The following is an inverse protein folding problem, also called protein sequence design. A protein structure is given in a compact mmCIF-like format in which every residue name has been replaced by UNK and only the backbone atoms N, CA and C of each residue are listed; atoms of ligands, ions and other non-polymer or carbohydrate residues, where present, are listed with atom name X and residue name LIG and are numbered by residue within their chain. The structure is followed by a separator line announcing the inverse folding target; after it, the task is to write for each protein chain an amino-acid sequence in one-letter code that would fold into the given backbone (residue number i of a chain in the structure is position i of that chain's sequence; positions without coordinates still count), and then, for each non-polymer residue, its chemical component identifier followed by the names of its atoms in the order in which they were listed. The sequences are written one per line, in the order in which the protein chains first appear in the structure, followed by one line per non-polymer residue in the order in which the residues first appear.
data_IF_723875932065
#
_entry.id   IF_723875932065
#
_cell.length_a   1.000
_cell.length_b   1.000
_cell.length_c   1.000
_cell.angle_alpha   90.00
_cell.angle_beta   90.00
_cell.angle_gamma   90.00
#
_symmetry.space_group_name_H-M   'P 1'
#
loop_
_entity.id
_entity.type
_entity.pdbx_description
1 polymer ?
#
# COMPACT_ATOMS: atom_id res chain seq x y z
N UNK A 1 -18.60 -24.28 -25.04
CA UNK A 1 -18.44 -24.30 -23.86
C UNK A 1 -19.85 -23.77 -23.35
N UNK A 2 -20.44 -24.24 -22.21
CA UNK A 2 -22.06 -24.04 -22.13
C UNK A 2 -22.01 -22.56 -21.26
N UNK A 3 -22.35 -21.51 -21.99
CA UNK A 3 -22.68 -20.13 -21.53
C UNK A 3 -23.52 -20.90 -20.55
N UNK A 4 -23.27 -19.98 -18.77
CA UNK A 4 -23.86 -20.50 -17.72
C UNK A 4 -24.33 -18.45 -17.78
N UNK A 5 -25.37 -18.19 -16.83
CA UNK A 5 -26.28 -17.33 -16.56
C UNK A 5 -26.76 -17.36 -14.95
N UNK A 6 -26.12 -16.36 -14.36
CA UNK A 6 -26.59 -15.91 -13.23
C UNK A 6 -27.18 -14.53 -13.03
N UNK A 7 -28.63 -14.22 -12.14
CA UNK A 7 -29.16 -13.44 -12.32
C UNK A 7 -29.13 -12.88 -11.01
N UNK A 8 -29.09 -11.51 -10.48
CA UNK A 8 -29.13 -10.77 -9.60
C UNK A 8 -30.26 -9.82 -9.03
N UNK A 9 -31.16 -9.86 -8.11
CA UNK A 9 -32.05 -9.02 -8.34
C UNK A 9 -31.59 -7.59 -7.21
N UNK A 10 -31.20 -6.38 -7.31
CA UNK A 10 -30.98 -5.12 -6.56
C UNK A 10 -32.17 -4.84 -5.71
N UNK A 11 -31.98 -4.86 -4.74
CA UNK A 11 -32.90 -4.17 -3.72
C UNK A 11 -33.66 -2.74 -4.04
N UNK A 12 -33.05 -1.41 -4.96
CA UNK A 12 -33.75 -0.34 -5.46
C UNK A 12 -33.11 -0.37 -6.80
N UNK A 13 -33.99 0.56 -7.35
CA UNK A 13 -33.50 0.66 -8.87
C UNK A 13 -32.44 1.66 -9.10
N UNK A 14 -32.27 2.62 -8.27
CA UNK A 14 -31.31 3.53 -8.18
C UNK A 14 -30.07 2.56 -7.88
N UNK A 15 -29.59 1.75 -7.20
CA UNK A 15 -28.44 0.39 -6.51
C UNK A 15 -27.30 0.34 -8.06
N UNK A 16 -28.47 0.39 -9.02
CA UNK A 16 -27.78 0.20 -10.51
C UNK A 16 -26.82 1.19 -10.81
N UNK A 17 -27.37 2.69 -10.59
CA UNK A 17 -26.65 3.83 -10.80
C UNK A 17 -25.59 3.84 -9.99
N UNK A 18 -25.35 3.63 -8.64
CA UNK A 18 -24.41 3.20 -7.34
C UNK A 18 -23.78 2.85 -7.90
N UNK A 19 -23.57 1.60 -8.05
CA UNK A 19 -22.97 0.47 -8.48
C UNK A 19 -22.45 0.52 -9.21
N UNK A 20 -22.46 1.16 -10.70
CA UNK A 20 -21.97 0.78 -12.42
C UNK A 20 -21.66 2.12 -12.36
N UNK A 21 -21.75 3.21 -11.63
CA UNK A 21 -21.20 4.07 -11.99
C UNK A 21 -21.14 4.87 -12.98
N UNK A 22 -21.19 6.40 -13.53
CA UNK A 22 -21.52 7.39 -14.38
C UNK A 22 -21.01 6.36 -15.93
N UNK A 23 -21.82 6.47 -16.91
CA UNK A 23 -21.37 5.67 -17.88
C UNK A 23 -20.98 4.27 -17.68
N UNK A 24 -21.63 3.55 -16.96
CA UNK A 24 -21.61 1.93 -16.94
C UNK A 24 -19.49 1.94 -16.62
N UNK A 25 -19.18 2.52 -16.39
CA UNK A 25 -17.58 2.15 -16.02
C UNK A 25 -16.90 1.01 -15.25
N UNK A 26 -17.99 1.14 -14.17
CA UNK A 26 -17.62 -0.04 -13.09
C UNK A 26 -18.04 -1.19 -13.63
N UNK A 27 -18.93 -1.56 -14.36
CA UNK A 27 -19.86 -2.76 -15.40
C UNK A 27 -18.72 -2.96 -16.62
N UNK A 28 -18.50 -2.17 -16.92
CA UNK A 28 -17.31 -2.28 -18.35
C UNK A 28 -16.04 -2.55 -17.71
N UNK A 29 -15.39 -2.23 -16.24
CA UNK A 29 -14.03 -2.76 -15.89
C UNK A 29 -14.55 -4.31 -15.09
N UNK A 30 -15.69 -4.84 -14.96
CA UNK A 30 -15.75 -5.94 -14.26
C UNK A 30 -16.11 -7.04 -15.62
N UNK A 31 -16.62 -6.52 -16.35
CA UNK A 31 -16.35 -7.40 -17.35
C UNK A 31 -15.35 -7.72 -18.49
N UNK A 32 -14.35 -6.76 -18.15
CA UNK A 32 -13.24 -6.99 -18.75
C UNK A 32 -12.45 -7.68 -17.85
N UNK A 33 -12.37 -7.85 -16.29
CA UNK A 33 -11.47 -8.25 -15.67
C UNK A 33 -12.26 -9.93 -15.36
N UNK A 34 -13.01 -9.91 -14.77
CA UNK A 34 -13.81 -11.03 -14.74
C UNK A 34 -14.36 -11.68 -16.06
N UNK A 35 -13.95 -11.38 -17.10
CA UNK A 35 -14.59 -12.26 -18.54
C UNK A 35 -15.78 -12.60 -18.44
N UNK A 36 -16.86 -12.01 -18.16
CA UNK A 36 -18.35 -12.08 -18.06
C UNK A 36 -18.94 -10.93 -19.22
N UNK A 37 -20.18 -11.00 -19.39
CA UNK A 37 -21.19 -10.00 -20.03
C UNK A 37 -21.97 -9.54 -19.09
N UNK A 38 -21.99 -8.23 -18.57
CA UNK A 38 -23.41 -7.74 -17.42
C UNK A 38 -24.26 -7.18 -18.35
N UNK A 39 -25.44 -7.56 -18.17
CA UNK A 39 -27.11 -6.70 -18.62
C UNK A 39 -27.00 -6.18 -17.29
N UNK A 40 -27.43 -5.00 -17.04
CA UNK A 40 -28.21 -4.31 -16.35
C UNK A 40 -29.31 -3.66 -16.53
N UNK A 41 -30.51 -4.19 -16.32
CA UNK A 41 -32.10 -3.76 -16.62
C UNK A 41 -32.63 -3.29 -15.16
N UNK A 42 -32.95 -2.36 -14.70
CA UNK A 42 -33.89 -1.70 -13.30
C UNK A 42 -33.29 -2.58 -12.35
N UNK A 43 -33.74 -3.10 -11.93
CA UNK A 43 -33.54 -4.62 -10.92
C UNK A 43 -32.87 -5.44 -11.17
N UNK A 44 -32.80 -5.76 -12.36
CA UNK A 44 -32.23 -7.29 -13.15
C UNK A 44 -31.20 -7.04 -12.92
N UNK A 45 -29.27 -7.48 -12.67
CA UNK A 45 -28.47 -8.00 -13.21
C UNK A 45 -28.12 -8.75 -13.40
N UNK A 46 -28.08 -9.53 -15.18
CA UNK A 46 -27.86 -10.85 -15.79
C UNK A 46 -26.14 -10.52 -15.74
N UNK A 47 -25.84 -11.83 -15.60
CA UNK A 47 -24.07 -11.90 -15.67
C UNK A 47 -24.14 -13.65 -16.43
N UNK A 48 -23.05 -13.04 -17.46
CA UNK A 48 -23.14 -14.40 -18.56
C UNK A 48 -21.61 -14.95 -18.54
N UNK A 49 -21.52 -16.09 -18.73
CA UNK A 49 -19.99 -16.41 -18.74
C UNK A 49 -19.70 -17.77 -18.75
N UNK A 50 -18.63 -18.26 -17.85
CA UNK A 50 -17.99 -19.56 -17.27
C UNK A 50 -18.81 -19.68 -16.23
N UNK A 51 -19.50 -20.98 -15.51
CA UNK A 51 -19.90 -20.61 -14.14
C UNK A 51 -19.20 -19.89 -13.44
N UNK A 52 -17.69 -20.41 -13.10
CA UNK A 52 -16.85 -19.51 -12.09
C UNK A 52 -16.57 -18.39 -12.08
N UNK A 53 -16.75 -17.49 -13.57
CA UNK A 53 -16.84 -15.84 -13.32
C UNK A 53 -17.85 -15.57 -13.18
N UNK A 54 -19.29 -16.08 -13.36
CA UNK A 54 -19.95 -15.69 -12.80
C UNK A 54 -20.86 -15.90 -11.79
N UNK A 55 -19.71 -16.60 -10.75
CA UNK A 55 -20.30 -16.59 -9.38
C UNK A 55 -18.92 -15.57 -8.74
N UNK A 56 -17.50 -15.42 -9.34
CA UNK A 56 -16.95 -14.94 -8.53
C UNK A 56 -17.08 -13.03 -8.90
N UNK A 57 -17.97 -12.61 -10.50
CA UNK A 57 -18.90 -11.56 -10.38
C UNK A 57 -20.05 -11.22 -9.80
N UNK A 58 -20.85 -12.37 -9.32
CA UNK A 58 -21.87 -12.19 -8.24
C UNK A 58 -21.58 -11.57 -7.04
N UNK A 59 -20.42 -12.27 -6.47
CA UNK A 59 -19.74 -12.16 -5.19
C UNK A 59 -19.40 -10.84 -5.11
N UNK A 60 -18.26 -9.88 -6.13
CA UNK A 60 -17.92 -8.81 -6.62
C UNK A 60 -19.07 -7.96 -6.64
N UNK A 61 -20.36 -7.81 -6.88
CA UNK A 61 -21.89 -6.90 -7.18
C UNK A 61 -22.84 -6.79 -5.41
N UNK A 62 -22.62 -8.19 -4.97
CA UNK A 62 -22.72 -8.27 -3.73
C UNK A 62 -21.89 -7.84 -2.99
N UNK A 63 -21.02 -7.83 -2.64
CA UNK A 63 -19.90 -7.16 -1.93
C UNK A 63 -19.73 -5.77 -1.79
N UNK A 64 -20.13 -5.07 -3.11
CA UNK A 64 -20.43 -3.79 -3.27
C UNK A 64 -21.31 -3.09 -3.25
N UNK A 65 -22.70 -4.02 -3.11
CA UNK A 65 -23.96 -3.88 -3.14
C UNK A 65 -23.92 -3.48 -1.37
N UNK A 66 -23.49 -4.51 -0.17
CA UNK A 66 -23.13 -3.63 0.92
C UNK A 66 -22.51 -2.36 1.48
N UNK A 67 -21.73 -1.86 0.63
CA UNK A 67 -21.58 -0.77 0.60
C UNK A 67 -22.47 0.63 0.41
N UNK A 68 -23.20 -0.09 -0.60
CA UNK A 68 -23.96 0.68 -1.29
C UNK A 68 -25.35 0.89 -0.36
N UNK A 69 -25.68 -0.10 0.11
CA UNK A 69 -26.96 0.23 0.81
C UNK A 69 -26.21 0.80 2.67
N UNK A 70 -25.23 1.02 2.74
CA UNK A 70 -24.63 1.28 4.20
C UNK A 70 -23.99 3.12 3.72
N UNK A 71 -24.70 3.55 2.81
CA UNK A 71 -24.95 5.00 1.69
C UNK A 71 -23.17 5.49 1.54
N UNK A 72 -22.80 4.22 1.27
CA UNK A 72 -21.33 4.85 0.28
C UNK A 72 -21.12 4.96 -1.02
N UNK A 73 -20.07 6.27 -1.39
CA UNK A 73 -20.04 5.99 -2.95
C UNK A 73 -19.32 5.11 -3.25
N UNK A 74 -19.43 4.40 -4.33
CA UNK A 74 -18.20 3.81 -5.06
C UNK A 74 -18.06 4.23 -6.01
N UNK A 75 -16.38 3.90 -5.79
CA UNK A 75 -15.56 4.43 -6.73
C UNK A 75 -14.20 3.51 -7.73
N UNK A 76 -13.58 3.67 -8.63
CA UNK A 76 -13.23 2.18 -9.22
C UNK A 76 -12.14 2.03 -8.49
N UNK A 77 -11.53 2.60 -7.56
CA UNK A 77 -10.78 1.75 -6.90
C UNK A 77 -11.19 0.31 -6.09
N UNK A 78 -12.25 1.03 -5.46
CA UNK A 78 -13.24 0.11 -4.98
C UNK A 78 -13.46 -0.93 -5.21
N UNK A 79 -13.75 -1.56 -6.79
CA UNK A 79 -14.22 -1.75 -7.94
C UNK A 79 -13.18 -3.16 -8.04
N UNK A 80 -11.83 -1.95 -8.07
CA UNK A 80 -10.69 -2.94 -8.66
C UNK A 80 -10.50 -3.98 -6.87
N UNK A 81 -10.35 -3.42 -5.79
CA UNK A 81 -10.59 -4.03 -4.49
C UNK A 81 -10.84 -5.53 -4.77
N UNK A 82 -12.02 -5.16 -4.63
CA UNK A 82 -13.53 -6.28 -4.92
C UNK A 82 -12.98 -7.17 -5.67
N UNK A 83 -12.65 -7.15 -6.97
CA UNK A 83 -11.88 -7.97 -8.30
C UNK A 83 -11.04 -8.52 -7.80
N UNK A 84 -9.70 -7.71 -7.23
CA UNK A 84 -8.54 -8.58 -6.46
C UNK A 84 -9.07 -9.48 -5.59
N UNK A 85 -9.81 -9.06 -4.40
CA UNK A 85 -9.80 -10.09 -3.44
C UNK A 85 -10.11 -11.17 -3.60
N UNK A 86 -12.04 -11.13 -4.84
CA UNK A 86 -12.55 -12.57 -5.48
C UNK A 86 -11.68 -13.34 -6.04
N UNK A 87 -10.59 -12.77 -7.11
CA UNK A 87 -9.48 -13.56 -7.61
C UNK A 87 -8.81 -14.17 -6.67
N UNK A 88 -8.54 -13.82 -5.24
CA UNK A 88 -7.22 -14.64 -3.96
C UNK A 88 -8.66 -14.90 -2.96
N UNK A 89 -9.64 -15.72 -3.28
CA UNK A 89 -10.30 -16.24 -2.44
C UNK A 89 -10.64 -15.01 -1.03
N UNK A 90 -10.80 -14.01 -0.85
CA UNK A 90 -10.65 -12.92 0.36
C UNK A 90 -11.73 -12.50 0.04
N UNK A 91 -12.76 -12.05 -0.35
CA UNK A 91 -14.05 -11.31 -0.54
C UNK A 91 -14.87 -11.11 0.49
N UNK A 92 -15.06 -12.30 1.28
CA UNK A 92 -15.42 -12.19 2.62
C UNK A 92 -15.41 -11.40 3.70
N UNK A 93 -14.21 -10.35 2.92
CA UNK A 93 -13.01 -10.23 3.92
C UNK A 93 -12.87 -8.28 3.52
N UNK A 94 -13.96 -8.45 2.35
CA UNK A 94 -13.91 -6.94 2.07
C UNK A 94 -14.65 -5.82 2.76
N UNK A 95 -16.02 -6.27 3.48
CA UNK A 95 -16.78 -5.11 3.55
C UNK A 95 -15.95 -4.68 4.99
N UNK A 96 -15.45 -5.68 5.70
CA UNK A 96 -14.62 -5.26 7.08
C UNK A 96 -13.86 -4.30 6.45
N UNK A 97 -12.92 -4.10 5.52
CA UNK A 97 -11.87 -2.68 5.23
C UNK A 97 -12.53 -1.77 5.14
N UNK A 98 -13.85 -1.18 5.13
CA UNK A 98 -14.78 -0.13 5.24
C UNK A 98 -15.29 0.21 6.61
N UNK A 99 -15.43 -0.65 7.59
CA UNK A 99 -15.73 -0.12 9.23
C UNK A 99 -15.14 0.49 9.85
N UNK A 100 -13.49 1.03 9.24
CA UNK A 100 -12.90 1.93 9.79
C UNK A 100 -12.45 2.94 8.92
N UNK A 101 -12.66 4.21 9.23
CA UNK A 101 -12.27 5.72 8.77
C UNK A 101 -11.06 6.17 9.69
N UNK A 102 -9.28 6.11 8.91
CA UNK A 102 -8.45 6.12 9.85
C UNK A 102 -8.36 7.72 10.02
N UNK A 103 -8.85 8.43 8.69
CA UNK A 103 -8.80 9.92 8.90
C UNK A 103 -9.81 10.68 7.82
N UNK A 104 -10.29 11.78 7.83
CA UNK A 104 -10.50 12.52 6.50
C UNK A 104 -9.63 13.54 5.42
N UNK A 105 -9.43 12.82 4.30
CA UNK A 105 -8.57 14.38 3.48
C UNK A 105 -8.52 15.85 3.83
N UNK A 106 -7.58 17.00 3.43
CA UNK A 106 -8.20 17.78 2.88
C UNK A 106 -9.27 18.51 2.61
N UNK A 107 -9.64 17.43 1.49
CA UNK A 107 -11.01 17.24 0.79
C UNK A 107 -12.61 17.39 1.43
N UNK A 108 -11.93 16.65 2.86
CA UNK A 108 -13.04 16.13 3.47
C UNK A 108 -13.74 14.53 3.30
N UNK A 109 -12.85 13.91 2.63
CA UNK A 109 -13.07 12.48 2.11
C UNK A 109 -12.12 11.12 3.28
N UNK A 110 -12.98 10.60 3.06
CA UNK A 110 -12.41 9.47 4.26
C UNK A 110 -11.43 8.73 3.59
N UNK A 111 -10.40 8.28 4.37
CA UNK A 111 -9.12 7.74 4.17
C UNK A 111 -9.59 6.29 4.79
N UNK A 112 -9.19 4.96 3.86
CA UNK A 112 -9.53 4.03 5.00
C UNK A 112 -8.26 3.14 3.96
N UNK A 113 -8.37 1.61 4.51
CA UNK A 113 -7.38 0.78 4.21
C UNK A 113 -7.80 0.08 2.99
N UNK A 114 -7.20 -0.17 2.03
CA UNK A 114 -7.57 -1.01 1.10
C UNK A 114 -7.41 -1.91 0.75
N UNK A 115 -6.43 -3.01 1.64
CA UNK A 115 -6.17 -4.28 1.18
C UNK A 115 -6.21 -4.98 2.89
N UNK A 116 -6.37 -6.04 2.88
CA UNK A 116 -6.20 -6.91 4.47
C UNK A 116 -4.63 -6.91 4.70
N UNK A 117 -3.46 -6.19 4.02
CA UNK A 117 -2.04 -6.55 4.48
C UNK A 117 -2.04 -4.98 4.93
N UNK A 118 -3.00 -3.99 4.85
CA UNK A 118 -2.94 -2.84 4.81
C UNK A 118 -3.53 -2.45 5.90
N UNK A 119 -4.72 -3.46 6.32
CA UNK A 119 -5.34 -3.02 7.75
C UNK A 119 -4.56 -3.97 8.92
N UNK A 120 -3.49 -5.23 8.69
CA UNK A 120 -2.95 -5.41 9.77
C UNK A 120 -1.87 -4.54 9.77
N UNK A 121 -1.32 -3.90 8.88
CA UNK A 121 -0.26 -2.28 9.18
C UNK A 121 -0.81 -2.02 10.04
N UNK A 122 -2.07 -1.04 9.68
CA UNK A 122 -2.64 -0.19 10.39
C UNK A 122 -3.10 -0.44 12.08
N UNK A 123 -3.41 -1.96 12.05
CA UNK A 123 -3.99 -2.12 13.91
C UNK A 123 -2.31 -2.61 13.96
N UNK A 124 -1.13 -3.05 13.28
CA UNK A 124 -0.03 -3.16 14.10
C UNK A 124 0.54 -2.06 14.69
N UNK A 125 0.71 -0.95 14.04
CA UNK A 125 0.95 0.19 14.37
C UNK A 125 -0.06 1.37 15.47
N UNK A 126 -1.04 0.51 15.97
CA UNK A 126 -2.01 1.19 16.86
C UNK A 126 -1.30 0.79 18.25
N UNK A 127 -1.03 -1.07 18.04
CA UNK A 127 -0.61 -1.50 19.20
C UNK A 127 0.93 -2.01 19.53
N UNK A 128 1.62 -1.58 18.96
CA UNK A 128 3.08 -1.83 18.62
C UNK A 128 4.10 -0.23 18.89
N UNK A 129 5.22 -0.06 19.36
CA UNK A 129 5.88 0.95 19.64
C UNK A 129 6.95 1.05 18.61
N UNK A 130 7.63 0.08 18.05
CA UNK A 130 7.90 0.14 16.43
C UNK A 130 7.43 -0.75 15.70
N UNK A 131 6.86 -0.31 14.44
CA UNK A 131 6.50 -1.32 13.55
C UNK A 131 7.40 -1.22 11.78
N UNK A 132 7.75 -2.40 11.58
CA UNK A 132 8.32 -2.64 10.39
C UNK A 132 7.03 -2.59 9.11
N UNK A 133 7.13 -2.28 8.11
CA UNK A 133 6.30 -2.03 6.78
C UNK A 133 7.27 -3.15 5.60
N UNK A 134 7.47 -3.53 5.76
CA UNK A 134 8.31 -4.35 4.54
C UNK A 134 7.57 -5.13 3.19
N UNK A 135 7.36 -4.39 1.83
CA UNK A 135 7.39 -5.17 0.75
C UNK A 135 7.32 -4.57 -0.44
N UNK A 136 6.74 -4.71 -1.70
CA UNK A 136 7.02 -4.01 -2.63
C UNK A 136 6.25 -2.61 -2.94
N UNK A 137 6.70 -1.67 -3.88
CA UNK A 137 6.78 -0.60 -3.98
C UNK A 137 4.76 -0.70 -4.34
N UNK A 138 4.42 0.04 -4.41
CA UNK A 138 2.73 0.21 -4.72
C UNK A 138 1.54 0.07 -3.63
N UNK A 139 2.61 -0.26 -2.46
CA UNK A 139 1.16 -1.21 -1.32
C UNK A 139 0.70 -0.27 -0.42
N UNK A 140 1.37 1.48 -0.75
CA UNK A 140 0.34 2.42 0.30
C UNK A 140 1.27 2.44 1.27
N UNK A 141 2.15 1.95 1.91
CA UNK A 141 3.25 2.02 3.30
C UNK A 141 3.68 3.21 3.40
N UNK A 142 4.30 3.96 2.61
CA UNK A 142 4.82 5.53 2.99
C UNK A 142 3.47 6.41 2.95
N UNK A 143 1.98 6.18 2.40
CA UNK A 143 1.16 6.96 2.80
C UNK A 143 -0.17 6.82 3.63
N UNK A 144 0.32 5.59 4.15
CA UNK A 144 -0.52 5.21 5.40
C UNK A 144 0.62 5.34 6.56
N UNK A 145 1.66 5.42 6.72
CA UNK A 145 2.62 6.04 8.07
C UNK A 145 2.40 7.28 8.26
N UNK A 146 2.20 8.38 7.11
CA UNK A 146 2.07 9.69 7.25
C UNK A 146 0.50 10.19 7.48
N UNK A 147 -0.85 8.66 7.15
CA UNK A 147 -1.74 9.50 7.63
C UNK A 147 -1.98 8.79 9.02
N UNK A 148 -1.55 7.79 9.98
CA UNK A 148 -1.26 7.62 10.95
C UNK A 148 -0.57 8.43 11.94
N UNK A 149 0.36 8.99 11.52
CA UNK A 149 1.40 10.16 11.92
C UNK A 149 0.40 11.09 12.00
N UNK A 150 -0.18 11.74 11.38
CA UNK A 150 -1.30 12.92 10.84
C UNK A 150 -2.50 12.70 12.42
N UNK A 151 -2.74 11.54 11.89
CA UNK A 151 -3.93 11.00 12.66
C UNK A 151 -3.33 11.00 14.09
N UNK A 152 -2.63 10.57 14.78
CA UNK A 152 -2.01 10.74 16.12
C UNK A 152 -1.48 11.99 16.45
N UNK A 153 -1.10 13.08 15.24
CA UNK A 153 -0.82 13.97 16.43
C UNK A 153 -2.09 15.12 16.12
N UNK A 154 -2.83 14.58 15.19
CA UNK A 154 -4.37 15.52 15.56
C UNK A 154 -5.41 14.98 16.88
N UNK A 155 -4.89 13.65 17.41
CA UNK A 155 -5.29 13.26 18.29
C UNK A 155 -4.75 13.59 19.62
N UNK A 156 -3.84 14.31 19.08
CA UNK A 156 -2.72 14.56 20.28
C UNK A 156 -1.64 13.47 21.41
N UNK A 157 -2.25 12.52 20.95
CA UNK A 157 -0.93 11.17 21.05
C UNK A 157 0.28 11.39 21.17
N UNK A 158 0.65 12.26 19.70
CA UNK A 158 1.95 13.15 19.84
C UNK A 158 2.16 14.25 19.76
N UNK A 159 3.02 14.95 19.94
CA UNK A 159 3.28 16.30 19.08
C UNK A 159 3.89 17.10 18.52
N UNK A 160 4.47 15.83 17.78
CA UNK A 160 5.39 16.22 16.20
C UNK A 160 5.63 15.14 15.46
N UNK A 161 5.46 15.29 14.00
CA UNK A 161 5.98 13.87 13.64
C UNK A 161 7.32 14.25 13.30
N UNK A 162 8.32 12.95 12.84
CA UNK A 162 9.39 13.27 11.69
C UNK A 162 9.73 12.33 10.99
N UNK A 163 9.72 12.56 9.48
CA UNK A 163 9.90 11.98 8.49
C UNK A 163 11.53 12.12 8.18
N UNK A 164 11.86 10.70 8.03
CA UNK A 164 13.47 10.66 7.50
C UNK A 164 13.75 9.54 6.42
N UNK A 165 14.45 9.79 5.54
CA UNK A 165 15.00 8.66 5.03
C UNK A 165 16.32 8.64 4.47
N UNK A 166 17.05 7.86 4.18
CA UNK A 166 18.28 7.41 4.32
C UNK A 166 19.03 8.28 3.10
N UNK A 167 20.22 9.24 3.05
CA UNK A 167 20.45 9.30 1.45
C UNK A 167 21.27 8.36 1.28
N UNK A 168 20.36 8.04 0.20
CA UNK A 168 21.18 7.36 -1.12
C UNK A 168 21.75 7.27 -2.21
N UNK A 169 22.59 7.36 -3.04
CA UNK A 169 22.78 7.99 -4.29
C UNK A 169 22.29 7.00 -5.41
N UNK A 170 20.58 6.85 -5.76
CA UNK A 170 20.62 6.05 -6.75
C UNK A 170 21.44 6.04 -8.36
N UNK A 171 22.50 5.58 -8.13
CA UNK A 171 23.66 5.74 -9.67
C UNK A 171 23.88 7.40 -9.70
N UNK A 172 23.45 8.47 -9.54
CA UNK A 172 24.00 9.55 -8.91
C UNK A 172 24.46 10.11 -7.91
N UNK A 173 25.58 10.35 -7.51
CA UNK A 173 26.14 10.82 -6.88
C UNK A 173 25.68 12.33 -6.48
N UNK A 174 24.98 12.73 -4.92
CA UNK A 174 24.78 13.46 -4.61
C UNK A 174 25.31 14.80 -4.20
N UNK A 175 26.88 14.55 -4.83
CA UNK A 175 27.68 15.42 -4.95
C UNK A 175 27.52 16.35 -6.27
N UNK A 176 26.77 15.84 -7.01
CA UNK A 176 27.07 16.52 -8.35
C UNK A 176 25.85 17.44 -8.40
N UNK A 177 24.63 17.50 -7.19
CA UNK A 177 23.65 18.44 -6.73
C UNK A 177 23.81 19.66 -6.16
N UNK A 178 23.71 21.31 -6.82
CA UNK A 178 23.95 21.95 -5.91
C UNK A 178 23.56 22.09 -4.77
N UNK A 179 23.69 22.87 -3.92
CA UNK A 179 23.18 23.34 -2.50
C UNK A 179 23.50 22.57 -1.46
N UNK A 180 23.06 22.64 -0.28
CA UNK A 180 23.20 21.77 0.89
C UNK A 180 22.54 20.28 1.08
N UNK A 181 23.22 19.42 2.00
CA UNK A 181 22.31 18.25 1.92
C UNK A 181 21.11 18.15 2.14
N UNK A 182 20.15 19.34 2.47
CA UNK A 182 18.86 19.26 3.02
C UNK A 182 18.25 19.55 1.72
N UNK A 183 18.89 20.22 1.16
CA UNK A 183 18.32 20.63 -0.58
C UNK A 183 18.58 19.93 -1.85
N UNK A 184 19.25 18.89 -1.34
CA UNK A 184 19.62 17.40 -1.88
C UNK A 184 19.00 16.36 -1.99
N UNK A 185 18.37 16.15 -0.74
CA UNK A 185 17.64 14.89 -0.51
C UNK A 185 16.00 15.50 -0.79
N UNK A 186 15.58 16.75 -0.99
CA UNK A 186 14.20 17.18 -1.03
C UNK A 186 13.47 16.50 -2.39
N UNK A 187 13.92 16.62 -3.41
CA UNK A 187 13.83 15.81 -4.56
C UNK A 187 13.15 14.30 -4.14
N UNK A 188 14.07 13.37 -3.18
CA UNK A 188 13.53 12.06 -2.88
C UNK A 188 12.24 12.18 -1.93
N UNK A 189 12.14 13.12 -1.02
CA UNK A 189 11.10 13.20 -0.45
C UNK A 189 9.99 13.82 -0.91
N UNK A 190 9.64 13.83 -1.71
CA UNK A 190 8.04 14.34 -2.60
C UNK A 190 6.99 13.15 -2.40
N UNK A 191 7.12 12.23 -2.31
CA UNK A 191 6.22 11.24 -1.65
C UNK A 191 5.45 11.11 -0.21
N UNK A 192 6.12 12.29 0.29
CA UNK A 192 5.97 12.27 1.62
C UNK A 192 5.17 13.65 1.89
N UNK A 193 5.67 14.66 1.17
CA UNK A 193 4.94 15.74 1.10
C UNK A 193 3.71 15.57 0.31
N UNK A 194 3.63 14.88 -0.97
CA UNK A 194 2.37 14.96 -1.54
C UNK A 194 1.46 13.77 -0.88
N UNK A 195 1.50 12.86 0.35
CA UNK A 195 0.85 12.28 1.15
C UNK A 195 0.38 13.32 2.34
N UNK A 196 1.41 14.45 2.81
CA UNK A 196 1.31 15.76 3.83
C UNK A 196 -0.14 16.64 2.90
N UNK A 197 -0.15 17.12 2.09
CA UNK A 197 -0.80 17.89 1.43
C UNK A 197 -2.09 17.30 0.65
N UNK A 198 -2.21 15.94 0.66
CA UNK A 198 -3.71 15.32 0.64
C UNK A 198 -4.23 15.13 1.63
N UNK A 199 -3.49 14.65 2.97
CA UNK A 199 -4.36 14.72 4.16
C UNK A 199 -4.46 16.03 4.71
N UNK A 200 -4.01 16.85 4.74
CA UNK A 200 -3.65 18.00 5.30
C UNK A 200 -4.27 19.81 4.73
N UNK A 201 -3.55 19.16 3.06
CA UNK A 201 -3.58 20.36 2.29
C UNK A 201 -2.28 21.35 2.40
N UNK A 202 -1.96 21.93 1.66
CA UNK A 202 -0.54 22.86 1.61
C UNK A 202 -0.51 23.77 2.47
N UNK A 203 -1.52 24.68 2.61
CA UNK A 203 -1.16 25.71 3.72
C UNK A 203 -0.84 25.46 5.11
N UNK A 204 -2.08 24.17 5.78
CA UNK A 204 -1.79 23.96 7.07
C UNK A 204 -0.27 22.89 7.18
N UNK A 205 -0.09 21.77 6.11
CA UNK A 205 1.32 21.35 6.08
C UNK A 205 2.54 22.31 6.27
N UNK A 206 2.76 23.48 5.70
CA UNK A 206 3.54 24.49 5.40
C UNK A 206 3.79 25.10 6.75
N UNK A 207 2.67 25.52 7.76
CA UNK A 207 2.22 26.06 8.34
C UNK A 207 3.01 25.06 10.02
N UNK A 208 2.33 23.81 9.77
CA UNK A 208 3.54 23.03 10.66
C UNK A 208 4.72 22.99 10.67
N UNK A 209 5.30 22.77 9.18
CA UNK A 209 6.74 22.65 8.97
C UNK A 209 7.44 23.85 9.75
N UNK A 210 6.67 25.55 9.46
CA UNK A 210 7.26 26.38 9.81
C UNK A 210 7.57 26.58 11.10
N UNK A 211 6.50 25.65 12.09
CA UNK A 211 6.35 25.45 13.45
C UNK A 211 7.39 24.42 13.96
N UNK A 212 8.02 23.56 12.95
CA UNK A 212 8.69 22.44 13.63
C UNK A 212 7.91 21.30 14.36
N UNK A 213 6.42 21.46 13.95
CA UNK A 213 5.70 20.50 13.97
C UNK A 213 5.61 18.92 13.33
N UNK A 214 5.71 19.52 12.37
CA UNK A 214 6.48 18.33 10.97
C UNK A 214 7.88 18.98 10.75
N UNK A 215 8.94 18.24 10.89
CA UNK A 215 10.46 17.64 10.16
C UNK A 215 10.41 17.12 9.16
N UNK A 216 11.11 17.33 8.19
CA UNK A 216 11.38 16.46 7.28
C UNK A 216 13.03 16.20 7.29
N UNK A 217 13.43 15.91 7.62
CA UNK A 217 15.36 15.79 7.42
C UNK A 217 15.91 14.46 7.06
N UNK A 218 17.29 14.51 6.39
CA UNK A 218 18.23 13.71 6.16
C UNK A 218 17.99 12.33 7.71
N UNK A 219 18.15 11.12 7.60
CA UNK A 219 18.76 10.47 8.78
C UNK A 219 19.72 10.47 9.85
N UNK A 220 21.05 11.15 8.61
CA UNK A 220 22.03 11.46 9.34
C UNK A 220 21.77 12.73 10.76
N UNK A 221 20.63 13.23 10.41
CA UNK A 221 20.21 14.48 11.16
C UNK A 221 19.58 13.83 13.00
N UNK A 222 19.42 12.40 12.91
CA UNK A 222 18.97 11.66 14.01
C UNK A 222 20.05 11.61 14.85
N UNK A 223 21.00 11.90 14.68
CA UNK A 223 22.25 10.86 15.38
C UNK A 223 22.16 12.30 16.45
N UNK A 224 22.34 11.53 18.03
CA UNK A 224 22.64 12.48 19.11
C UNK A 224 21.05 13.04 19.47
N UNK A 225 20.03 12.62 19.25
CA UNK A 225 18.97 13.17 19.61
C UNK A 225 18.46 12.19 20.34
N UNK A 226 17.32 12.57 20.84
CA UNK A 226 16.20 11.42 21.96
C UNK A 226 14.82 12.25 20.97
N UNK A 227 13.91 11.43 20.79
CA UNK A 227 13.12 11.65 19.81
C UNK A 227 11.77 11.57 20.70
N UNK A 228 10.84 12.06 21.95
CA UNK A 228 9.87 12.40 22.77
C UNK A 228 8.82 12.44 21.96
N UNK A 229 7.46 12.36 22.90
CA UNK A 229 6.23 12.50 22.30
C UNK A 229 6.10 12.96 20.74
N UNK A 230 6.80 12.22 20.06
CA UNK A 230 6.88 12.13 18.91
C UNK A 230 6.21 10.56 17.46
N UNK A 231 5.93 11.29 16.31
CA UNK A 231 5.92 10.19 15.83
C UNK A 231 7.00 10.15 14.36
N UNK A 232 7.58 8.84 14.72
CA UNK A 232 8.75 8.57 13.86
C UNK A 232 8.50 8.17 12.49
N UNK A 233 8.93 8.54 11.06
CA UNK A 233 9.34 7.42 10.03
C UNK A 233 10.37 7.06 9.25
N UNK A 234 10.85 6.48 9.22
CA UNK A 234 12.22 6.02 8.14
C UNK A 234 11.71 5.30 6.90
N UNK A 235 11.41 5.98 5.92
CA UNK A 235 11.25 5.26 4.68
C UNK A 235 12.16 5.04 3.99
N UNK A 236 12.19 3.97 3.19
CA UNK A 236 13.51 3.09 1.89
C UNK A 236 14.46 2.94 2.83
N UNK A 237 14.14 2.30 4.18
CA UNK A 237 15.12 1.99 5.05
C UNK A 237 15.79 0.79 4.78
N UNK A 238 15.48 0.30 3.53
CA UNK A 238 16.54 -0.64 3.07
C UNK A 238 17.94 -0.57 2.41
N UNK A 239 17.85 1.04 2.09
CA UNK A 239 18.62 1.54 1.98
C UNK A 239 19.80 1.66 3.02
N UNK A 240 19.67 1.63 4.13
CA UNK A 240 20.42 1.84 6.01
C UNK A 240 21.40 0.61 5.80
N UNK A 241 22.57 1.06 6.05
CA UNK A 241 23.50 0.45 7.05
C UNK A 241 23.05 -0.08 8.42
N UNK A 242 23.64 -1.28 8.72
CA UNK A 242 23.24 -1.63 10.08
C UNK A 242 23.38 -0.51 11.14
N UNK A 243 24.86 0.15 10.92
CA UNK A 243 24.96 0.86 11.94
C UNK A 243 23.90 2.23 12.18
N UNK A 244 23.49 2.35 10.82
CA UNK A 244 22.05 3.41 11.29
C UNK A 244 20.89 3.10 11.20
N UNK A 245 20.63 2.10 10.76
CA UNK A 245 19.42 1.28 11.73
C UNK A 245 19.70 1.25 13.12
N UNK A 246 20.44 0.83 13.58
CA UNK A 246 20.82 0.66 14.94
C UNK A 246 20.74 2.49 15.43
N UNK A 247 21.49 3.32 14.96
CA UNK A 247 21.59 4.70 15.29
C UNK A 247 19.85 4.81 15.45
N UNK A 248 18.84 4.87 14.07
CA UNK A 248 17.76 5.64 13.92
C UNK A 248 16.92 4.76 15.48
N UNK A 249 16.63 3.32 15.58
CA UNK A 249 15.87 2.69 16.71
C UNK A 249 16.14 2.83 18.10
N UNK A 250 17.34 3.72 18.70
CA UNK A 250 18.00 3.88 19.51
C UNK A 250 17.71 5.43 19.91
N UNK A 251 16.99 6.18 18.54
CA UNK A 251 16.49 7.81 19.15
C UNK A 251 15.28 7.35 19.70
N UNK A 252 14.52 6.62 19.72
CA UNK A 252 12.80 6.20 20.29
C UNK A 252 13.07 7.14 21.52
N UNK A 253 12.14 7.92 22.31
CA UNK A 253 11.84 8.50 22.99
C UNK A 253 10.43 7.99 23.53
N UNK A 254 10.08 9.19 24.51
CA UNK A 254 9.30 8.37 25.66
C UNK A 254 7.79 9.00 24.99
N UNK A 255 6.42 8.11 24.94
CA UNK A 255 5.68 8.50 24.16
C UNK A 255 5.61 8.71 22.58
N UNK A 256 6.84 7.59 22.04
CA UNK A 256 6.83 7.87 20.55
C UNK A 256 6.53 6.78 20.02
N UNK A 257 6.06 6.99 18.86
CA UNK A 257 5.94 5.77 17.83
C UNK A 257 6.83 5.70 16.61
N UNK A 258 7.64 4.90 16.02
CA UNK A 258 8.38 4.64 15.31
C UNK A 258 7.58 3.74 13.82
N UNK A 259 7.67 4.15 12.68
CA UNK A 259 7.26 3.28 11.79
C UNK A 259 8.68 2.96 10.15
N UNK A 260 8.88 1.78 10.17
CA UNK A 260 10.07 1.58 9.27
C UNK A 260 9.78 1.17 8.20
N UNK A 261 9.50 1.45 6.87
CA UNK A 261 9.35 1.14 5.79
C UNK A 261 10.40 1.23 4.80
N UNK A 262 10.26 -0.47 4.12
CA UNK A 262 11.60 -0.87 3.23
C UNK A 262 10.63 -1.46 1.99
N UNK A 263 11.73 -1.81 0.75
CA UNK A 263 11.34 -2.92 0.00
C UNK A 263 12.82 -3.59 -0.07
N UNK A 264 12.83 -4.42 0.40
CA UNK A 264 14.02 -5.81 1.00
C UNK A 264 14.59 -5.98 -0.95
N UNK A 265 13.47 -5.85 -1.96
CA UNK A 265 13.95 -6.32 -3.61
C UNK A 265 14.86 -5.18 -4.37
N UNK A 266 14.90 -3.97 -3.19
CA UNK A 266 15.15 -2.75 -3.77
C UNK A 266 16.44 -1.72 -3.00
N UNK A 267 17.14 -2.70 -3.09
CA UNK A 267 18.71 -2.31 -1.54
C UNK A 267 19.43 -1.51 -2.96
N UNK A 268 19.38 -0.79 -2.85
CA UNK A 268 20.90 0.38 -3.84
C UNK A 268 21.81 0.35 -3.06
N UNK A 269 22.26 -0.39 -1.98
CA UNK A 269 23.27 -0.24 -1.11
C UNK A 269 24.71 -0.84 -1.88
N UNK A 270 26.06 -0.79 -1.64
CA UNK A 270 26.90 -1.20 -2.28
C UNK A 270 27.19 -2.47 -2.32
N UNK A 271 27.52 -4.25 -2.93
CA UNK A 271 27.02 -4.83 -3.15
C UNK A 271 27.72 -5.81 -1.65
N UNK A 272 28.96 -5.16 -0.94
CA UNK A 272 29.65 -5.44 0.20
C UNK A 272 29.07 -4.82 1.45
N UNK A 273 28.01 -4.19 0.94
CA UNK A 273 27.05 -3.46 2.61
C UNK A 273 25.80 -4.50 3.19
N UNK A 274 25.95 -4.99 3.97
CA UNK A 274 24.01 -5.62 4.38
C UNK A 274 23.24 -4.50 4.51
N UNK A 275 21.72 -4.86 4.21
CA UNK A 275 20.89 -4.12 4.84
C UNK A 275 20.55 -3.86 6.35
N UNK A 276 20.78 -2.79 6.79
CA UNK A 276 20.21 -2.57 8.25
C UNK A 276 18.41 -2.93 8.46
N UNK A 277 17.90 -3.40 7.24
CA UNK A 277 16.60 -3.32 7.24
C UNK A 277 16.52 -4.89 7.71
N UNK A 278 17.20 -5.37 6.56
CA UNK A 278 17.34 -7.36 7.04
C UNK A 278 17.76 -7.42 8.12
N UNK A 279 18.90 -7.11 8.84
CA UNK A 279 19.62 -7.20 10.05
C UNK A 279 18.94 -7.33 11.05
N UNK A 280 17.62 -6.26 10.74
CA UNK A 280 16.97 -5.47 12.12
C UNK A 280 15.65 -6.40 11.86
N UNK A 281 15.20 -7.19 10.86
CA UNK A 281 14.13 -8.38 10.95
C UNK A 281 14.93 -9.65 11.50
N UNK A 282 16.12 -9.93 11.48
CA UNK A 282 16.42 -11.13 12.22
C UNK A 282 17.11 -10.72 13.06
N UNK A 283 17.12 -9.66 14.38
CA UNK A 283 17.90 -9.51 15.20
C UNK A 283 16.27 -9.04 16.35
N UNK A 284 15.23 -8.15 15.95
CA UNK A 284 14.29 -7.90 16.96
C UNK A 284 12.91 -8.52 16.76
N UNK A 285 12.95 -9.33 15.66
CA UNK A 285 11.74 -10.90 16.15
C UNK A 285 11.24 -10.95 17.46
N UNK A 286 11.70 -11.36 18.31
CA UNK A 286 11.44 -11.23 19.16
C UNK A 286 11.01 -10.54 20.81
N UNK A 287 11.23 -9.14 20.45
CA UNK A 287 10.90 -7.91 21.14
C UNK A 287 9.50 -7.39 20.84
N UNK A 288 8.77 -7.94 22.29
CA UNK A 288 7.15 -8.11 21.98
C UNK A 288 6.39 -6.51 21.40
N UNK A 289 7.28 -5.28 22.03
CA UNK A 289 7.00 -3.98 21.42
C UNK A 289 7.75 -3.47 19.98
N UNK A 290 8.19 -4.63 18.81
CA UNK A 290 8.10 -4.27 17.54
C UNK A 290 7.41 -5.92 16.64
N UNK A 291 6.66 -5.12 15.66
CA UNK A 291 6.07 -6.10 14.85
C UNK A 291 6.69 -5.93 13.58
N UNK A 292 6.73 -6.67 12.61
CA UNK A 292 7.10 -6.75 11.50
C UNK A 292 5.98 -7.19 10.36
N UNK A 293 5.47 -6.40 9.84
CA UNK A 293 4.27 -6.81 8.67
C UNK A 293 4.82 -6.90 7.13
N UNK A 294 4.62 -7.84 6.60
CA UNK A 294 5.07 -8.39 5.06
C UNK A 294 3.82 -7.62 4.63
N UNK A 295 3.94 -7.10 3.25
CA UNK A 295 3.55 -6.75 2.01
C UNK A 295 3.52 -7.84 1.08
N UNK A 296 2.70 -8.36 0.32
CA UNK A 296 2.66 -9.25 -0.73
C UNK A 296 2.36 -7.91 -1.94
N UNK A 297 2.91 -8.98 -3.17
CA UNK A 297 1.94 -8.37 -4.62
C UNK A 297 0.13 -8.15 -4.47
N UNK A 298 -0.46 -8.83 -3.84
CA UNK A 298 -1.93 -8.76 -3.29
C UNK A 298 -2.06 -7.42 -2.77
N UNK A 299 -1.21 -6.77 -2.03
CA UNK A 299 -1.98 -5.37 -1.39
C UNK A 299 -1.21 -4.18 -2.37
N UNK A 300 -0.73 -4.78 -3.85
CA UNK A 300 -0.04 -3.54 -4.28
C UNK A 300 -1.52 -2.80 -5.05
N UNK A 301 -1.62 -1.63 -4.89
CA UNK A 301 -2.78 -0.67 -5.46
C UNK A 301 -2.51 0.15 -6.51
N UNK A 302 -2.78 -0.54 -7.83
CA UNK A 302 -2.23 0.66 -8.59
C UNK A 302 -3.25 0.25 -10.11
N UNK A 303 -3.48 1.45 -10.73
CA UNK A 303 -4.49 1.97 -11.83
C UNK A 303 -4.58 0.45 -12.59
N UNK A 304 -5.74 0.13 -13.00
CA UNK A 304 -5.39 -1.60 -13.90
C UNK A 304 -4.67 -1.05 -15.33
N UNK A 305 -4.76 -0.19 -15.82
CA UNK A 305 -3.42 -0.33 -17.11
C UNK A 305 -2.10 -0.09 -16.80
N UNK A 306 -1.67 0.07 -15.30
CA UNK A 306 -0.28 0.29 -15.15
C UNK A 306 -0.27 -1.46 -14.46
N UNK A 307 -0.78 -2.05 -14.40
CA UNK A 307 -0.71 -3.72 -13.93
C UNK A 307 -0.65 -4.22 -15.01
N UNK A 308 -1.03 -3.76 -16.58
CA UNK A 308 -1.09 -4.42 -17.84
C UNK A 308 0.49 -4.00 -18.07
N UNK A 309 0.47 -2.47 -18.14
CA UNK A 309 2.41 -2.15 -18.21
C UNK A 309 3.40 -3.22 -17.88
N UNK A 310 3.03 -2.99 -16.31
CA UNK A 310 4.26 -3.69 -15.83
C UNK A 310 4.47 -5.51 -16.32
N UNK A 311 2.88 -6.00 -16.43
CA UNK A 311 3.08 -7.20 -17.32
C UNK A 311 4.05 -7.03 -18.37
N UNK A 312 3.49 -6.34 -19.16
CA UNK A 312 3.97 -6.33 -20.68
C UNK A 312 5.52 -6.47 -20.32
N UNK A 313 6.41 -5.58 -19.54
CA UNK A 313 7.86 -5.56 -19.18
C UNK A 313 8.48 -7.02 -18.44
N UNK A 314 7.55 -7.17 -17.62
CA UNK A 314 8.04 -8.25 -17.32
C UNK A 314 8.76 -9.88 -18.43
N UNK A 315 10.16 -10.20 -18.05
CA UNK A 315 10.47 -11.00 -18.95
C UNK A 315 9.85 -12.23 -18.97
N UNK A 316 9.28 -12.90 -20.47
CA UNK A 316 8.37 -14.11 -20.51
C UNK A 316 9.23 -14.97 -19.47
N UNK A 317 7.81 -16.09 -18.33
CA UNK A 317 8.38 -17.42 -17.89
C UNK A 317 9.53 -18.09 -18.49
N UNK A 318 11.00 -18.50 -18.29
CA UNK A 318 11.66 -19.03 -19.18
C UNK A 318 11.05 -20.34 -18.90
N UNK A 319 10.32 -20.69 -20.09
CA UNK A 319 9.93 -22.10 -19.91
C UNK A 319 11.48 -22.98 -19.93
N UNK A 320 11.84 -24.20 -18.44
CA UNK A 320 12.24 -25.17 -18.08
C UNK A 320 12.25 -26.40 -19.37
N UNK A 321 13.49 -26.04 -20.18
CA UNK A 321 13.78 -27.05 -20.89
C UNK A 321 13.28 -28.46 -20.84
N UNK A 322 12.38 -29.31 -20.70
CA UNK A 322 12.62 -30.63 -20.24
C UNK A 322 13.05 -31.61 -21.34
N UNK A 323 14.71 -31.75 -20.58
CA UNK A 323 15.71 -32.54 -20.99
C UNK A 323 14.87 -34.07 -21.18
N UNK A 324 14.25 -34.19 -21.67
CA UNK A 324 13.98 -36.06 -21.81
C UNK A 324 15.43 -36.71 -21.95
N UNK A 325 15.47 -38.10 -21.13
CA UNK A 325 16.79 -38.52 -20.99
C UNK A 325 16.89 -39.31 -22.47
N UNK A 326 18.14 -39.32 -23.07
CA UNK A 326 18.19 -39.86 -24.10
C UNK A 326 18.34 -41.45 -23.54
N UNK A 327 17.84 -42.27 -23.85
CA UNK A 327 18.15 -43.49 -23.99
C UNK A 327 19.24 -44.12 -24.58
N UNK A 328 20.22 -44.35 -23.76
CA UNK A 328 21.70 -45.07 -24.35
C UNK A 328 21.29 -46.77 -24.66
N UNK A 329 20.89 -46.63 -26.23
CA UNK A 329 20.48 -48.33 -26.67
C UNK A 329 22.27 -48.32 -26.67
N UNK A 330 22.03 -49.62 -25.95
CA UNK A 330 23.38 -50.45 -26.14
C UNK A 330 23.37 -51.45 -27.04
N UNK A 331 24.42 -51.42 -28.09
CA UNK A 331 24.70 -52.31 -29.57
C UNK A 331 25.70 -53.38 -29.01
N UNK A 332 25.14 -54.48 -28.71
CA UNK A 332 25.91 -55.38 -28.86
C UNK A 332 27.64 -56.24 -29.26
#
# INVERSE_FOLDING_TARGET
MQEHSVELKLSHPDDAFHLFGSNERHLRLMEQELKVTIHARTEIVQILGTEAACEETRQVIQALLVLVNRGMTIGTPDVVTAITMVKNDEIDKFVALYEEEIIKDSYGKPIRVKTLGQKIYVDSVKNHDIVFGIGPAGTGKTFLAVTLAVTALKRGQVKRIILTRPAVEAGESLGFLPGDLKEKVDPYLRPVYDALYQILGKDQTTRLMEREIIEIAPLAYMRGRTLDDAFVILDEAQNTTIMQMKMFLTRLGFQSKMIVNGDISQVDLPRNVKSGLIDAQEKLKNISQIDFVHFSAKDVVRHPVVAEIIRAYEPAPVKEATTEPEEMKSEN
#
